data_IF_674353454689
#
_entry.id   IF_674353454689
#
_cell.length_a   1.000
_cell.length_b   1.000
_cell.length_c   1.000
_cell.angle_alpha   90.00
_cell.angle_beta   90.00
_cell.angle_gamma   90.00
#
_symmetry.space_group_name_H-M   'P 1'
#
loop_
_entity.id
_entity.type
_entity.pdbx_description
1 polymer ?
#
# COMPACT_ATOMS: atom_id res chain seq x y z
N UNK A 1 3.77 -40.47 10.16
CA UNK A 1 2.84 -40.50 9.53
C UNK A 1 1.35 -41.28 9.89
N UNK A 2 1.22 -41.76 11.26
CA UNK A 2 0.25 -42.57 11.59
C UNK A 2 -1.02 -42.05 11.66
N UNK A 3 -1.20 -40.67 12.07
CA UNK A 3 -2.35 -40.25 12.38
C UNK A 3 -2.87 -39.27 12.01
N UNK A 4 -2.67 -39.18 10.71
CA UNK A 4 -3.49 -38.61 9.60
C UNK A 4 -5.01 -38.83 8.87
N UNK A 5 -5.96 -38.13 9.08
CA UNK A 5 -7.17 -38.58 8.93
C UNK A 5 -6.77 -37.96 6.82
N UNK A 6 -7.01 -39.58 5.90
CA UNK A 6 -7.27 -39.40 4.89
C UNK A 6 -8.43 -38.48 3.94
N UNK A 7 -9.26 -38.37 4.83
CA UNK A 7 -10.60 -38.06 4.03
C UNK A 7 -10.45 -36.28 3.99
N UNK A 8 -9.66 -35.57 5.57
CA UNK A 8 -9.62 -34.56 5.83
C UNK A 8 -8.39 -34.05 4.99
N UNK A 9 -7.47 -34.81 4.59
CA UNK A 9 -5.83 -35.01 4.33
C UNK A 9 -6.40 -34.10 2.12
N UNK A 10 -7.54 -35.26 2.07
CA UNK A 10 -7.97 -35.22 0.39
C UNK A 10 -8.86 -33.38 0.50
N UNK A 11 -9.74 -33.22 1.13
CA UNK A 11 -10.35 -32.56 1.30
C UNK A 11 -8.63 -31.25 1.53
N UNK A 12 -7.95 -30.80 2.56
CA UNK A 12 -6.92 -29.40 2.28
C UNK A 12 -6.42 -29.68 1.38
N UNK A 13 -6.47 -30.61 0.39
CA UNK A 13 -5.57 -30.30 -1.15
C UNK A 13 -6.33 -29.83 -2.14
N UNK A 14 -7.74 -30.66 -2.20
CA UNK A 14 -8.77 -29.84 -2.75
C UNK A 14 -9.33 -28.85 -2.67
N UNK A 15 -9.52 -28.17 -1.43
CA UNK A 15 -9.82 -26.77 -1.32
C UNK A 15 -8.37 -25.74 -1.60
N UNK A 16 -7.14 -26.29 -1.24
CA UNK A 16 -6.26 -25.07 -1.40
C UNK A 16 -6.07 -25.34 -3.00
N UNK A 17 -6.39 -26.29 -3.59
CA UNK A 17 -6.20 -26.08 -5.29
C UNK A 17 -7.38 -24.89 -5.56
N UNK A 18 -8.37 -24.81 -5.08
CA UNK A 18 -9.48 -24.47 -5.75
C UNK A 18 -9.52 -22.77 -5.59
N UNK A 19 -8.91 -22.53 -3.93
CA UNK A 19 -8.46 -21.07 -3.84
C UNK A 19 -7.39 -20.73 -4.90
N UNK A 20 -6.44 -21.18 -4.62
CA UNK A 20 -5.40 -21.41 -5.61
C UNK A 20 -5.29 -20.64 -7.00
N UNK A 21 -6.92 -21.66 -7.69
CA UNK A 21 -7.28 -21.35 -8.62
C UNK A 21 -7.92 -19.86 -8.66
N UNK A 22 -8.58 -19.51 -7.91
CA UNK A 22 -9.06 -18.52 -8.06
C UNK A 22 -8.12 -17.00 -7.57
N UNK A 23 -6.86 -17.22 -7.01
CA UNK A 23 -5.84 -16.75 -6.59
C UNK A 23 -4.98 -16.32 -7.95
N UNK A 24 -4.64 -17.32 -8.66
CA UNK A 24 -4.71 -17.02 -9.94
C UNK A 24 -5.22 -16.09 -11.02
N UNK A 25 -6.47 -16.28 -11.35
CA UNK A 25 -7.27 -15.83 -11.82
C UNK A 25 -7.12 -14.25 -11.30
N UNK A 26 -7.21 -14.37 -9.59
CA UNK A 26 -6.87 -12.54 -9.55
C UNK A 26 -5.76 -11.94 -9.92
N UNK A 27 -4.81 -12.74 -10.26
CA UNK A 27 -3.51 -12.24 -10.58
C UNK A 27 -3.15 -12.51 -12.25
N UNK A 28 -3.58 -13.12 -12.81
CA UNK A 28 -4.39 -12.84 -14.21
C UNK A 28 -4.66 -11.32 -14.77
N UNK A 29 -6.07 -10.70 -13.73
CA UNK A 29 -6.24 -9.63 -13.63
C UNK A 29 -5.78 -8.58 -13.45
N UNK A 30 -5.42 -8.53 -12.25
CA UNK A 30 -4.01 -7.47 -11.97
C UNK A 30 -2.82 -7.50 -12.37
N UNK A 31 -2.18 -8.44 -13.62
CA UNK A 31 -1.35 -8.50 -14.41
C UNK A 31 -1.54 -7.68 -15.54
N UNK A 32 -3.19 -7.52 -16.23
CA UNK A 32 -3.37 -6.67 -17.31
C UNK A 32 -3.88 -5.36 -16.55
N UNK A 33 -4.39 -5.34 -15.54
CA UNK A 33 -4.34 -3.48 -15.06
C UNK A 33 -2.89 -3.00 -15.02
N UNK A 34 -1.80 -3.86 -14.41
CA UNK A 34 -0.38 -3.53 -13.87
C UNK A 34 0.17 -2.81 -15.23
N UNK A 35 0.28 -3.86 -16.38
CA UNK A 35 1.09 -3.64 -17.92
C UNK A 35 0.23 -2.57 -18.20
N UNK A 36 -1.33 -2.09 -18.19
CA UNK A 36 -1.97 -0.92 -18.92
C UNK A 36 -1.69 0.75 -17.70
N UNK A 37 -0.41 0.65 -16.90
CA UNK A 37 -0.51 1.85 -16.54
C UNK A 37 0.72 2.20 -16.49
N UNK A 38 1.80 0.48 -17.56
CA UNK A 38 3.29 1.20 -17.72
C UNK A 38 4.02 1.68 -16.57
N UNK A 39 3.50 1.64 -16.10
CA UNK A 39 4.92 2.16 -14.34
C UNK A 39 5.81 1.16 -14.58
N UNK A 40 5.53 -0.61 -14.56
CA UNK A 40 7.16 -1.32 -14.75
C UNK A 40 7.71 -0.32 -15.96
N UNK A 41 7.28 -0.46 -17.08
CA UNK A 41 7.82 -0.37 -18.30
C UNK A 41 8.68 1.49 -18.55
N UNK A 42 8.44 2.40 -17.84
CA UNK A 42 8.89 3.74 -17.72
C UNK A 42 9.22 3.95 -16.29
N UNK A 43 9.55 3.00 -15.14
CA UNK A 43 10.17 3.42 -13.79
C UNK A 43 11.11 2.11 -13.61
N UNK A 44 12.25 2.10 -14.74
CA UNK A 44 13.38 1.47 -14.77
C UNK A 44 14.09 1.68 -13.20
N UNK A 45 13.72 2.43 -12.76
CA UNK A 45 14.45 2.86 -10.89
C UNK A 45 13.66 1.98 -9.74
N UNK A 46 12.43 1.96 -9.88
CA UNK A 46 11.60 0.98 -9.30
C UNK A 46 11.69 -0.22 -9.39
N UNK A 47 10.76 -1.18 -7.97
CA UNK A 47 11.37 -2.38 -8.75
C UNK A 47 9.85 -3.12 -8.49
N UNK A 48 9.21 -3.53 -10.22
CA UNK A 48 8.69 -4.51 -10.58
C UNK A 48 7.92 -5.67 -9.93
N UNK A 49 7.20 -5.10 -8.38
CA UNK A 49 7.01 -6.18 -7.55
C UNK A 49 5.46 -6.73 -7.09
N UNK A 50 4.78 -6.08 -9.03
CA UNK A 50 3.11 -6.82 -8.73
C UNK A 50 2.92 -8.10 -8.14
N UNK A 51 3.62 -9.14 -8.09
CA UNK A 51 3.51 -10.72 -7.71
C UNK A 51 3.70 -10.36 -6.52
N UNK A 52 4.38 -10.28 -5.87
CA UNK A 52 5.04 -10.14 -4.13
C UNK A 52 3.83 -9.19 -3.53
N UNK A 53 3.39 -7.93 -4.23
CA UNK A 53 2.43 -7.33 -4.21
C UNK A 53 1.03 -8.31 -3.80
N UNK A 54 0.46 -8.72 -4.90
CA UNK A 54 -0.48 -9.78 -4.59
C UNK A 54 -0.07 -10.87 -3.71
N UNK A 55 0.80 -11.26 -3.66
CA UNK A 55 1.10 -12.15 -2.54
C UNK A 55 0.67 -11.61 -0.97
N UNK A 56 0.99 -10.67 -0.80
CA UNK A 56 1.21 -9.78 0.46
C UNK A 56 -0.83 -9.64 0.91
N UNK A 57 -1.25 -9.52 -0.41
CA UNK A 57 -3.15 -9.30 -0.01
C UNK A 57 -3.23 -10.82 -0.18
N UNK A 58 -3.00 -11.75 -0.16
CA UNK A 58 -2.94 -13.02 0.24
C UNK A 58 -3.17 -13.41 1.24
N UNK A 59 -1.91 -13.13 1.89
CA UNK A 59 -1.52 -13.45 3.21
C UNK A 59 -2.77 -12.37 4.09
N UNK A 60 -2.91 -11.14 3.77
CA UNK A 60 -4.18 -10.63 4.45
C UNK A 60 -5.46 -11.05 4.29
N UNK A 61 -5.86 -11.07 3.63
CA UNK A 61 -7.25 -11.62 2.70
C UNK A 61 -7.09 -12.98 1.87
N UNK A 62 -7.30 -14.14 2.07
CA UNK A 62 -6.74 -15.65 1.40
C UNK A 62 -8.39 -16.07 0.90
N UNK A 63 -9.24 -16.09 1.88
CA UNK A 63 -10.91 -16.51 1.33
C UNK A 63 -11.39 -16.09 0.15
N UNK A 64 -11.92 -17.23 -0.68
CA UNK A 64 -12.20 -17.05 -2.27
C UNK A 64 -13.09 -15.66 -2.39
N UNK A 65 -14.21 -15.45 -1.37
CA UNK A 65 -15.29 -14.74 -2.25
C UNK A 65 -14.63 -13.22 -2.16
N UNK A 66 -13.54 -12.73 -1.02
CA UNK A 66 -12.99 -11.13 -1.37
C UNK A 66 -12.12 -11.40 -2.17
N UNK A 67 -12.19 -11.89 -3.66
CA UNK A 67 -11.46 -11.52 -4.68
C UNK A 67 -11.64 -10.17 -5.13
N UNK A 68 -12.31 -9.49 -4.78
CA UNK A 68 -12.45 -7.33 -5.19
C UNK A 68 -11.70 -6.79 -3.94
N UNK A 69 -11.78 -7.50 -2.69
CA UNK A 69 -10.49 -6.66 -2.29
C UNK A 69 -9.05 -7.00 -1.99
N UNK A 70 -8.97 -7.98 -2.56
CA UNK A 70 -7.17 -9.07 -3.10
C UNK A 70 -6.80 -8.11 -3.85
N UNK A 71 -7.71 -7.89 -5.46
CA UNK A 71 -7.44 -7.22 -6.31
C UNK A 71 -6.95 -5.96 -5.96
N UNK A 72 -7.76 -5.10 -5.45
CA UNK A 72 -7.65 -3.47 -4.90
C UNK A 72 -6.87 -2.89 -4.06
N UNK A 73 -6.30 -4.41 -3.12
CA UNK A 73 -4.89 -3.96 -2.26
C UNK A 73 -3.91 -4.24 -2.67
N UNK A 74 -3.83 -5.48 -4.11
CA UNK A 74 -2.20 -5.67 -4.74
C UNK A 74 -2.77 -4.67 -5.25
N UNK A 75 -3.34 -3.83 -5.73
CA UNK A 75 -3.23 -2.11 -7.18
C UNK A 75 -2.72 -1.56 -5.70
N UNK A 76 -3.46 -1.21 -4.84
CA UNK A 76 -2.39 -0.42 -3.59
C UNK A 76 -0.78 -0.34 -3.33
N UNK A 77 -0.53 -1.99 -3.24
CA UNK A 77 0.55 -1.99 -2.41
C UNK A 77 1.60 -1.96 -4.17
N UNK A 78 0.99 -2.03 -4.99
CA UNK A 78 2.00 -1.91 -5.84
C UNK A 78 2.63 -0.32 -6.21
N UNK A 79 1.28 0.58 -6.25
CA UNK A 79 1.71 1.81 -6.28
C UNK A 79 1.99 2.48 -4.79
N UNK A 80 2.36 1.80 -3.53
CA UNK A 80 2.78 1.89 -2.25
C UNK A 80 4.44 1.88 -2.73
N UNK A 81 4.89 0.59 -3.38
CA UNK A 81 6.14 0.43 -3.69
C UNK A 81 6.71 1.19 -5.10
N UNK A 82 6.09 1.99 -5.71
CA UNK A 82 6.27 2.75 -6.58
C UNK A 82 6.52 4.00 -5.88
N UNK A 83 5.68 4.48 -4.91
CA UNK A 83 5.93 5.77 -4.37
C UNK A 83 6.90 5.88 -3.32
N UNK A 84 7.28 4.52 -2.56
CA UNK A 84 8.66 4.18 -1.91
C UNK A 84 9.79 4.57 -2.46
N UNK A 85 10.18 4.01 -3.73
CA UNK A 85 11.33 4.01 -4.66
C UNK A 85 11.13 5.14 -5.13
N UNK A 86 10.41 6.32 -5.40
CA UNK A 86 9.90 7.57 -5.83
C UNK A 86 10.58 8.53 -4.87
N UNK A 87 10.36 8.36 -3.31
CA UNK A 87 10.48 9.33 -2.76
C UNK A 87 11.66 8.67 -1.98
N UNK A 88 12.71 7.72 -1.50
CA UNK A 88 13.61 6.66 -0.99
C UNK A 88 14.83 6.84 -1.86
N UNK A 89 15.11 6.92 -3.37
CA UNK A 89 15.59 6.66 -4.28
C UNK A 89 15.82 7.76 -5.41
N UNK A 90 14.92 8.16 -6.19
CA UNK A 90 14.98 8.80 -7.11
C UNK A 90 14.16 10.38 -7.05
N UNK A 91 13.53 10.61 -6.45
CA UNK A 91 13.06 11.81 -6.13
C UNK A 91 13.85 13.04 -5.46
N UNK A 92 14.02 14.10 -5.91
CA UNK A 92 14.61 15.54 -5.56
C UNK A 92 14.12 15.74 -4.40
N UNK A 93 14.20 16.52 -2.99
CA UNK A 93 13.15 17.30 -2.19
C UNK A 93 12.13 17.92 -2.30
N UNK A 94 12.93 18.91 -3.64
CA UNK A 94 12.13 19.86 -4.13
C UNK A 94 10.61 19.18 -5.09
N UNK A 95 10.76 17.96 -5.50
CA UNK A 95 10.10 17.39 -6.44
C UNK A 95 9.18 16.41 -5.59
N UNK A 96 9.50 15.98 -4.30
CA UNK A 96 8.70 15.36 -3.50
C UNK A 96 7.44 16.34 -2.79
N UNK A 97 8.65 17.64 -2.78
CA UNK A 97 7.34 18.49 -2.15
C UNK A 97 6.16 18.55 -2.79
N UNK A 98 6.28 18.94 -4.24
CA UNK A 98 5.47 19.44 -4.80
C UNK A 98 4.26 17.71 -5.30
N UNK A 99 5.00 16.81 -5.27
CA UNK A 99 4.25 15.61 -4.95
C UNK A 99 3.29 14.99 -4.04
N UNK A 100 3.71 15.36 -3.06
CA UNK A 100 3.28 15.46 -1.76
C UNK A 100 1.57 16.12 -1.53
N UNK A 101 1.99 17.60 -2.34
CA UNK A 101 0.68 18.78 -2.38
C UNK A 101 -0.34 18.11 -3.20
N UNK A 102 0.33 17.68 -4.32
CA UNK A 102 -0.20 17.22 -5.56
C UNK A 102 -1.28 16.25 -4.85
N UNK A 103 -1.19 15.18 -3.99
CA UNK A 103 -1.83 13.83 -3.56
C UNK A 103 -2.59 14.35 -2.42
N UNK A 104 -2.40 15.71 -1.69
CA UNK A 104 -3.04 16.33 -0.75
C UNK A 104 -4.30 17.27 -1.39
N UNK A 105 -3.77 17.69 -2.42
CA UNK A 105 -4.92 18.66 -3.15
C UNK A 105 -5.96 17.53 -3.47
N UNK A 106 -5.45 16.61 -4.27
CA UNK A 106 -6.25 15.65 -5.01
C UNK A 106 -7.04 16.53 -6.42
N UNK A 107 -6.19 17.05 -7.21
CA UNK A 107 -6.69 17.74 -8.39
C UNK A 107 -5.57 17.42 -9.25
N UNK A 108 -6.47 16.80 -10.39
CA UNK A 108 -6.01 16.22 -11.61
C UNK A 108 -5.12 17.46 -12.24
N UNK A 109 -5.75 18.72 -12.07
CA UNK A 109 -4.95 20.16 -12.90
C UNK A 109 -3.00 20.13 -12.31
N UNK A 110 -3.35 19.48 -10.72
CA UNK A 110 -2.08 19.62 -10.20
C UNK A 110 -1.01 18.96 -10.67
N UNK A 111 -1.36 17.54 -11.62
CA UNK A 111 -0.36 16.61 -12.49
C UNK A 111 0.44 17.67 -13.34
N UNK A 112 -0.12 18.98 -13.94
CA UNK A 112 0.59 19.98 -14.85
C UNK A 112 1.91 20.64 -14.29
N UNK A 113 2.17 20.64 -12.78
CA UNK A 113 3.29 21.33 -11.83
C UNK A 113 4.21 19.90 -11.80
N UNK A 114 4.20 18.69 -11.79
CA UNK A 114 4.99 17.64 -11.42
C UNK A 114 5.82 17.68 -12.84
N UNK A 115 7.10 16.61 -12.46
CA UNK A 115 7.64 16.68 -13.58
C UNK A 115 7.12 15.40 -14.63
N UNK A 116 7.87 15.13 -15.49
CA UNK A 116 6.86 14.00 -16.68
C UNK A 116 6.96 12.80 -16.37
N UNK A 117 8.20 12.26 -15.37
CA UNK A 117 8.16 10.87 -14.46
C UNK A 117 7.35 11.13 -13.52
N UNK A 118 6.90 11.71 -12.43
CA UNK A 118 5.52 11.75 -11.47
C UNK A 118 4.53 11.83 -12.36
N UNK A 119 4.16 12.34 -13.11
CA UNK A 119 2.37 12.16 -13.99
C UNK A 119 2.23 11.14 -14.11
N UNK A 120 2.51 10.17 -14.42
CA UNK A 120 2.11 9.03 -14.56
C UNK A 120 1.49 8.42 -13.62
N UNK A 121 2.48 8.15 -12.51
CA UNK A 121 2.55 7.59 -11.13
C UNK A 121 1.69 8.32 -10.13
N UNK A 122 1.14 9.95 -10.61
CA UNK A 122 0.52 10.59 -9.98
C UNK A 122 -0.95 10.17 -10.87
N UNK A 123 -1.02 10.34 -11.54
CA UNK A 123 -2.71 9.72 -12.85
C UNK A 123 -2.65 8.01 -12.39
N UNK A 124 -1.98 7.69 -12.31
CA UNK A 124 -2.45 6.19 -12.11
C UNK A 124 -2.52 5.48 -10.69
N UNK A 125 -2.31 6.36 -9.52
CA UNK A 125 -2.82 6.77 -8.05
C UNK A 125 -4.30 7.21 -8.24
N UNK A 126 -4.15 8.68 -9.17
CA UNK A 126 -5.65 9.05 -9.01
C UNK A 126 -6.73 8.26 -9.45
N UNK A 127 -6.15 8.00 -10.52
CA UNK A 127 -7.55 6.87 -11.33
C UNK A 127 -7.93 5.81 -10.86
N UNK A 128 -6.51 5.32 -10.14
CA UNK A 128 -7.17 3.75 -9.65
C UNK A 128 -7.74 3.63 -7.98
N UNK A 129 -7.55 5.15 -7.13
CA UNK A 129 -8.72 5.55 -6.19
C UNK A 129 -9.58 6.03 -6.48
N UNK A 130 -9.96 6.94 -7.46
CA UNK A 130 -11.23 7.30 -7.89
C UNK A 130 -12.30 6.22 -8.34
N UNK A 131 -11.89 4.96 -9.16
CA UNK A 131 -12.10 3.84 -9.40
C UNK A 131 -12.99 2.71 -8.10
N UNK A 132 -11.92 2.75 -7.14
CA UNK A 132 -12.30 2.46 -5.97
C UNK A 132 -13.70 2.82 -5.45
N UNK A 133 -13.40 4.21 -4.79
CA UNK A 133 -14.46 5.16 -4.24
C UNK A 133 -15.74 5.00 -5.66
N UNK A 134 -15.68 5.42 -6.61
CA UNK A 134 -16.83 5.00 -7.54
C UNK A 134 -17.29 3.59 -7.40
N UNK A 135 -16.81 2.40 -7.34
CA UNK A 135 -17.28 1.07 -6.99
C UNK A 135 -18.11 1.15 -6.39
N UNK A 136 -17.18 1.67 -4.82
CA UNK A 136 -18.08 2.03 -3.56
C UNK A 136 -19.02 2.43 -3.27
N UNK A 137 -19.17 3.72 -4.06
CA UNK A 137 -20.68 4.78 -3.81
C UNK A 137 -21.65 3.91 -4.89
N UNK A 138 -21.38 2.75 -5.94
CA UNK A 138 -22.20 2.54 -6.67
C UNK A 138 -23.38 1.39 -6.18
N UNK A 139 -21.96 0.54 -5.06
CA UNK A 139 -22.87 -0.46 -4.42
C UNK A 139 -23.60 -0.37 -3.51
N UNK A 140 -22.64 0.77 -2.60
CA UNK A 140 -23.23 1.03 -0.90
C UNK A 140 -24.08 2.48 -0.68
N UNK A 141 -23.65 3.31 -1.96
CA UNK A 141 -24.26 5.02 -1.83
C UNK A 141 -23.24 5.43 -0.99
N UNK A 142 -22.28 5.10 -0.44
CA UNK A 142 -21.45 5.89 0.19
C UNK A 142 -20.14 6.45 -0.25
N UNK A 143 -20.21 7.79 -0.25
CA UNK A 143 -18.76 8.16 -0.88
C UNK A 143 -17.32 7.95 0.14
N UNK A 144 -16.58 7.13 -0.20
CA UNK A 144 -15.37 6.86 0.33
C UNK A 144 -14.03 7.69 0.47
N UNK A 145 -14.25 8.21 -1.35
CA UNK A 145 -13.08 9.04 -1.18
C UNK A 145 -12.31 9.81 -0.29
N UNK A 146 -13.38 10.80 0.38
CA UNK A 146 -12.12 11.76 1.28
C UNK A 146 -11.03 10.89 2.43
N UNK A 147 -11.79 9.56 2.58
CA UNK A 147 -11.05 8.75 3.52
C UNK A 147 -10.22 8.06 2.75
N UNK A 148 -10.30 7.74 1.73
CA UNK A 148 -9.06 7.23 0.98
C UNK A 148 -7.30 8.12 0.38
N UNK A 149 -8.08 9.49 -0.01
CA UNK A 149 -7.60 10.79 -0.18
C UNK A 149 -6.71 10.97 0.54
N UNK A 150 -6.87 11.01 1.99
CA UNK A 150 -6.37 11.50 2.78
C UNK A 150 -5.50 9.91 3.17
N UNK A 151 -5.46 9.27 3.47
CA UNK A 151 -4.69 7.51 3.86
C UNK A 151 -3.32 7.72 2.70
N UNK A 152 -4.03 8.54 1.66
CA UNK A 152 -2.54 8.53 0.40
C UNK A 152 -2.27 9.88 1.09
N UNK A 153 -2.45 10.98 1.47
CA UNK A 153 -1.84 12.32 1.77
C UNK A 153 -0.60 12.23 3.30
N UNK A 154 -1.68 11.22 4.24
CA UNK A 154 -0.97 10.88 5.44
C UNK A 154 0.05 10.43 5.01
N UNK A 155 0.09 9.04 4.11
CA UNK A 155 1.39 8.43 3.56
C UNK A 155 2.35 9.53 2.90
N UNK A 156 1.81 9.83 2.15
CA UNK A 156 3.11 10.85 1.17
C UNK A 156 3.86 11.73 2.07
N UNK A 157 3.14 12.49 3.23
CA UNK A 157 3.71 12.72 3.98
C UNK A 157 5.01 12.26 5.16
N UNK A 158 4.63 11.07 5.44
CA UNK A 158 5.32 10.55 6.24
C UNK A 158 7.13 10.23 5.30
N UNK A 159 6.34 9.86 4.41
CA UNK A 159 7.54 9.69 3.08
C UNK A 159 8.40 10.99 2.68
N UNK A 160 7.40 12.00 2.87
CA UNK A 160 8.38 13.12 2.44
C UNK A 160 8.90 13.39 3.83
N UNK A 161 8.77 12.83 5.27
CA UNK A 161 9.34 13.45 6.60
C UNK A 161 10.41 12.51 6.72
N UNK A 162 10.61 11.46 5.97
CA UNK A 162 11.76 10.78 5.96
C UNK A 162 12.77 10.62 5.21
N UNK A 163 12.33 11.45 3.80
CA UNK A 163 13.20 11.99 3.16
C UNK A 163 13.88 13.39 3.37
N UNK A 164 13.19 14.12 4.42
CA UNK A 164 13.51 15.49 4.92
C UNK A 164 14.84 14.75 5.86
N UNK A 165 14.62 13.70 6.76
CA UNK A 165 15.32 13.22 7.67
C UNK A 165 16.62 13.25 6.84
N UNK A 166 16.38 12.49 5.99
CA UNK A 166 17.79 11.74 5.08
C UNK A 166 18.69 13.00 4.31
N UNK A 167 18.00 13.96 3.67
CA UNK A 167 18.66 15.22 2.83
C UNK A 167 19.59 16.19 3.50
N UNK A 168 18.75 16.11 5.04
CA UNK A 168 19.44 17.29 5.99
C UNK A 168 20.39 16.39 6.87
N UNK A 169 20.35 15.61 6.48
CA UNK A 169 21.47 14.40 7.40
C UNK A 169 21.25 14.60 9.12
N UNK A 170 20.05 14.63 9.13
CA UNK A 170 19.04 14.73 10.70
C UNK A 170 18.71 13.52 10.76
N UNK A 171 19.44 12.79 12.52
CA UNK A 171 19.16 11.40 13.19
C UNK A 171 18.36 11.45 13.81
N UNK A 172 16.78 11.04 14.01
CA UNK A 172 16.00 11.19 14.37
C UNK A 172 16.45 10.43 15.90
N UNK A 173 15.34 10.72 16.96
CA UNK A 173 15.21 9.19 18.16
C UNK A 173 13.96 8.44 17.38
N UNK A 174 14.34 7.34 18.28
CA UNK A 174 13.80 6.36 18.30
C UNK A 174 12.10 6.36 18.33
N UNK A 175 11.99 7.58 18.98
CA UNK A 175 10.59 7.84 19.83
C UNK A 175 10.04 8.95 18.18
N UNK A 176 11.07 9.89 17.93
CA UNK A 176 10.09 10.69 16.40
C UNK A 176 10.03 9.60 15.17
N UNK A 177 11.21 8.52 14.98
CA UNK A 177 11.30 7.83 14.09
C UNK A 177 9.34 7.15 14.11
N UNK A 178 9.29 6.29 15.20
CA UNK A 178 8.30 5.69 15.44
C UNK A 178 6.53 6.18 15.24
N UNK A 179 7.22 7.27 15.20
CA UNK A 179 6.09 8.16 15.37
C UNK A 179 5.49 8.40 14.21
N UNK A 180 6.52 8.60 13.03
CA UNK A 180 6.41 8.84 11.55
C UNK A 180 6.25 6.55 10.63
N UNK A 181 7.51 6.61 10.94
CA UNK A 181 7.40 4.94 10.08
C UNK A 181 6.36 3.57 10.63
N UNK A 182 5.30 3.97 11.72
CA UNK A 182 4.22 3.38 11.70
C UNK A 182 3.20 4.03 10.67
N UNK A 183 3.45 5.03 10.10
CA UNK A 183 2.71 5.67 9.00
C UNK A 183 3.50 5.08 7.59
N UNK A 184 4.35 5.54 7.19
CA UNK A 184 5.04 4.87 6.07
C UNK A 184 5.19 3.89 5.75
N UNK A 185 4.93 2.93 6.87
CA UNK A 185 4.69 1.22 6.20
C UNK A 185 3.60 0.94 5.46
N UNK A 186 2.99 2.26 5.71
CA UNK A 186 1.53 2.31 4.63
C UNK A 186 0.39 1.07 4.97
N UNK A 187 0.46 0.18 6.24
CA UNK A 187 -0.38 -0.34 7.04
C UNK A 187 -1.32 0.05 7.30
N UNK A 188 -1.54 1.14 8.05
CA UNK A 188 -2.92 2.16 8.24
C UNK A 188 -3.57 2.17 7.11
N UNK A 189 -3.04 2.70 5.92
CA UNK A 189 -3.77 2.52 4.26
C UNK A 189 -4.16 1.18 3.99
N UNK A 190 -3.56 0.12 4.20
CA UNK A 190 -3.94 -1.04 3.60
C UNK A 190 -4.82 -1.77 4.02
N UNK A 191 -4.92 -1.33 5.30
CA UNK A 191 -5.94 -2.14 7.07
C UNK A 191 -7.26 -1.28 6.44
N UNK A 192 -7.55 0.53 6.04
CA UNK A 192 -8.70 1.03 5.85
C UNK A 192 -9.21 0.42 4.15
N UNK A 193 -8.14 0.50 3.48
CA UNK A 193 -8.79 -0.50 1.92
C UNK A 193 -9.38 -1.23 2.29
N UNK A 194 -9.03 -2.59 2.92
CA UNK A 194 -9.21 -4.11 2.95
C UNK A 194 -11.18 -3.90 4.11
N UNK A 195 -10.89 -2.71 5.13
CA UNK A 195 -12.07 -2.44 5.63
C UNK A 195 -13.27 -2.17 4.67
N UNK A 196 -12.65 -1.31 3.62
CA UNK A 196 -14.11 -0.62 3.36
C UNK A 196 -14.41 -1.69 1.70
N UNK A 197 -13.29 -2.75 1.81
CA UNK A 197 -13.54 -3.70 0.40
C UNK A 197 -14.42 -4.82 1.41
N UNK A 198 -14.22 -5.43 2.12
CA UNK A 198 -14.83 -6.68 3.00
C UNK A 198 -16.12 -6.03 3.89
N UNK A 199 -16.56 -5.15 4.40
CA UNK A 199 -17.64 -4.85 4.92
C UNK A 199 -18.60 -4.18 4.09
N UNK A 200 -19.94 -4.86 4.36
CA UNK A 200 -20.88 -4.81 3.93
C UNK A 200 -22.29 -5.07 4.83
N UNK A 201 -22.72 -3.69 4.95
CA UNK A 201 -22.87 -2.20 5.05
C UNK A 201 -21.71 -1.38 5.92
N UNK A 202 -21.10 -0.72 5.31
CA UNK A 202 -20.37 0.13 5.58
C UNK A 202 -20.96 1.48 6.31
N UNK A 203 -20.51 1.84 7.13
CA UNK A 203 -21.23 2.70 8.43
C UNK A 203 -20.18 4.21 8.36
N UNK A 204 -20.68 5.17 8.22
CA UNK A 204 -19.47 6.38 8.34
C UNK A 204 -19.30 6.70 9.92
N UNK A 205 -19.45 6.24 11.24
CA UNK A 205 -18.73 6.26 12.05
C UNK A 205 -17.74 5.13 12.17
N UNK A 206 -17.64 4.18 11.78
CA UNK A 206 -16.67 3.28 11.11
C UNK A 206 -15.26 3.36 10.51
N UNK A 207 -15.61 4.56 9.48
CA UNK A 207 -14.89 5.10 8.47
C UNK A 207 -13.83 6.29 9.55
N UNK A 208 -14.69 6.96 10.14
CA UNK A 208 -14.39 8.01 11.06
C UNK A 208 -13.16 7.28 12.02
N UNK A 209 -14.01 6.61 12.70
CA UNK A 209 -13.38 5.74 13.42
C UNK A 209 -11.62 4.87 13.03
N UNK A 210 -12.12 4.39 12.39
CA UNK A 210 -10.54 3.72 11.41
C UNK A 210 -9.80 4.97 11.00
N UNK A 211 -10.58 6.10 10.47
CA UNK A 211 -8.95 7.36 10.05
C UNK A 211 -8.72 8.46 11.13
N UNK A 212 -9.00 7.49 12.30
CA UNK A 212 -8.35 8.61 13.47
C UNK A 212 -7.57 7.58 14.07
N UNK A 213 -7.36 6.30 13.17
CA UNK A 213 -5.96 4.87 13.47
C UNK A 213 -6.06 4.90 15.01
N UNK A 214 -7.52 3.79 15.32
CA UNK A 214 -7.35 3.26 16.53
C UNK A 214 -6.41 2.31 16.76
N UNK A 215 -6.46 1.94 18.12
CA UNK A 215 -4.29 1.21 18.93
C UNK A 215 -3.99 0.41 17.59
N UNK A 216 -5.12 -0.81 17.61
CA UNK A 216 -5.43 -1.90 16.60
C UNK A 216 -4.25 -1.58 15.44
N UNK A 217 -4.89 -0.72 14.75
CA UNK A 217 -3.90 -0.16 13.64
C UNK A 217 -2.45 0.13 13.92
N UNK A 218 -2.64 1.08 14.51
CA UNK A 218 -0.99 1.31 15.09
C UNK A 218 -0.20 0.06 15.65
N UNK A 219 -0.76 -0.49 16.59
CA UNK A 219 -0.19 -2.14 17.01
C UNK A 219 0.42 -2.86 15.67
N UNK A 220 -0.87 -3.10 14.99
CA UNK A 220 -0.18 -3.18 13.80
C UNK A 220 0.52 -3.04 12.61
N UNK A 221 0.89 -2.01 12.40
CA UNK A 221 1.40 -0.81 11.61
C UNK A 221 2.88 -0.91 12.55
N UNK A 222 3.38 -0.70 13.70
CA UNK A 222 4.42 -1.19 14.94
C UNK A 222 4.53 -2.25 14.34
N UNK A 223 4.67 -3.57 14.75
CA UNK A 223 5.21 -4.41 14.48
C UNK A 223 5.57 -5.30 13.38
N UNK A 224 4.82 -4.70 11.94
CA UNK A 224 5.22 -4.50 10.76
C UNK A 224 6.23 -3.67 10.28
N UNK A 225 6.01 -2.76 10.68
CA UNK A 225 7.57 -1.60 10.67
C UNK A 225 8.78 -2.56 11.81
N UNK A 226 8.59 -2.96 12.56
CA UNK A 226 9.56 -3.65 13.21
C UNK A 226 9.97 -4.94 12.81
N UNK A 227 9.31 -5.61 11.81
CA UNK A 227 9.45 -6.80 11.02
C UNK A 227 10.51 -6.28 9.72
N UNK A 228 9.75 -5.41 9.27
CA UNK A 228 10.90 -4.90 8.05
C UNK A 228 11.96 -4.05 8.32
N UNK A 229 11.94 -3.40 9.29
CA UNK A 229 13.21 -3.09 9.65
C UNK A 229 14.35 -3.92 10.08
N UNK A 230 13.76 -4.46 10.76
CA UNK A 230 14.82 -5.76 10.82
C UNK A 230 14.92 -7.01 9.97
N UNK A 231 14.16 -7.07 8.87
CA UNK A 231 14.30 -7.75 7.78
C UNK A 231 15.70 -6.84 6.54
N UNK A 232 15.13 -5.57 6.67
CA UNK A 232 15.90 -4.54 5.62
C UNK A 232 17.05 -3.68 6.21
N UNK A 233 17.31 -3.71 7.41
CA UNK A 233 18.24 -2.75 7.31
C UNK A 233 19.67 -3.03 7.25
N UNK A 234 20.01 -4.15 6.77
CA UNK A 234 21.29 -4.76 6.46
C UNK A 234 21.59 -3.87 5.05
N UNK A 235 20.61 -4.37 4.10
CA UNK A 235 20.74 -3.79 2.99
C UNK A 235 20.88 -2.18 3.02
N UNK A 236 19.71 -1.45 3.85
CA UNK A 236 19.92 -0.08 3.61
C UNK A 236 20.73 0.52 4.25
N UNK A 237 21.74 0.11 5.23
CA UNK A 237 22.56 0.80 5.42
C UNK A 237 23.56 0.85 4.77
N UNK A 238 23.50 0.10 3.73
CA UNK A 238 24.90 -0.49 2.81
C UNK A 238 24.37 0.88 1.54
N UNK A 239 22.97 0.80 1.73
CA UNK A 239 22.48 1.86 0.06
C UNK A 239 22.82 3.55 1.08
N UNK A 240 22.63 3.69 2.28
CA UNK A 240 22.93 4.96 2.85
C UNK A 240 21.35 5.46 3.11
N UNK A 241 20.43 4.95 3.30
CA UNK A 241 19.31 5.22 3.45
C UNK A 241 19.04 6.02 5.46
N UNK A 242 17.79 6.47 5.26
CA UNK A 242 17.63 6.76 6.92
C UNK A 242 17.89 5.88 8.01
N UNK A 243 18.74 6.08 8.92
CA UNK A 243 18.79 5.03 9.70
C UNK A 243 17.79 4.16 10.50
N UNK A 244 17.22 3.04 10.33
CA UNK A 244 16.15 2.14 10.79
C UNK A 244 16.67 1.36 12.08
N UNK A 245 15.89 1.10 13.06
CA UNK A 245 15.91 -0.03 14.15
C UNK A 245 17.13 -0.77 13.83
N UNK A 246 18.05 -0.45 14.39
CA UNK A 246 19.12 -1.57 14.62
C UNK A 246 18.79 -2.32 16.01
N UNK A 247 19.05 -3.46 16.28
CA UNK A 247 19.43 -4.32 18.15
C UNK A 247 20.06 -4.51 17.93
#
# INVERSE_FOLDING_TARGET
MSNANPLLLELAKLDFNIVQATHQQDLKILSTWWKSTRLAEKYSFSRDRLVEAFFWSVGLVFEPQHSLCRRMLAKNISLIVVLDDIYDVYGTLDELEIFTQAVERWDIKAMEQLPDYMKICYLSLFNTTNEMAYHILKQQGINVLPYLTKQWADLCKAYLQEARWYHNGYKPTLEEYMNNAWISIAIPLVLLHAFIFVTNPITLEALESLNKFPDIIRRCATITRFVDDLGTSSDELKRGDVPNFEL
#
